data_IF_402860835675
#
_entry.id   IF_402860835675
#
_cell.length_a   1.000
_cell.length_b   1.000
_cell.length_c   1.000
_cell.angle_alpha   90.00
_cell.angle_beta   90.00
_cell.angle_gamma   90.00
#
_symmetry.space_group_name_H-M   'P 1'
#
loop_
_entity.id
_entity.type
_entity.pdbx_description
1 polymer ?
#
# COMPACT_ATOMS: atom_id res chain seq x y z
N UNK A 1 30.54 18.07 58.97
CA UNK A 1 30.93 17.18 58.15
C UNK A 1 30.02 16.04 57.57
N UNK A 2 28.82 15.05 58.65
CA UNK A 2 28.71 14.31 58.00
C UNK A 2 27.16 14.65 57.13
N UNK A 3 26.65 15.95 57.95
CA UNK A 3 24.73 16.93 57.27
C UNK A 3 25.19 17.39 55.62
N UNK A 4 26.23 17.69 54.94
CA UNK A 4 26.91 17.64 54.12
C UNK A 4 26.58 16.80 53.17
N UNK A 5 27.38 15.55 53.51
CA UNK A 5 27.09 14.56 52.80
C UNK A 5 25.57 13.65 52.51
N UNK A 6 25.06 14.02 53.29
CA UNK A 6 23.58 13.90 53.35
C UNK A 6 22.71 14.53 52.43
N UNK A 7 22.99 16.20 52.37
CA UNK A 7 22.23 16.91 51.51
C UNK A 7 22.98 16.57 50.09
N UNK A 8 24.10 16.12 50.04
CA UNK A 8 24.65 15.87 48.46
C UNK A 8 24.34 14.10 48.20
N UNK A 9 23.53 13.38 49.28
CA UNK A 9 22.71 12.16 48.84
C UNK A 9 21.74 12.45 48.48
N UNK A 10 20.65 12.71 49.31
CA UNK A 10 19.52 13.42 48.75
C UNK A 10 19.26 14.01 47.57
N UNK A 11 20.49 15.41 47.12
CA UNK A 11 20.35 15.64 45.85
C UNK A 11 21.48 14.83 45.17
N UNK A 12 21.79 13.48 45.15
CA UNK A 12 22.42 12.39 43.93
C UNK A 12 20.84 11.76 44.04
N UNK A 13 20.63 11.04 44.99
CA UNK A 13 18.81 10.46 44.97
C UNK A 13 18.30 11.30 44.16
N UNK A 14 18.03 12.89 43.65
CA UNK A 14 17.17 13.69 42.88
C UNK A 14 17.27 13.00 41.41
N UNK A 15 18.99 13.10 41.34
CA UNK A 15 19.42 13.68 39.92
C UNK A 15 19.22 12.41 39.35
N UNK A 16 18.70 11.02 39.81
CA UNK A 16 18.66 9.77 39.86
C UNK A 16 17.37 9.42 39.26
N UNK A 17 16.71 10.10 38.73
CA UNK A 17 15.19 10.06 37.98
C UNK A 17 15.74 8.91 36.63
N UNK A 18 15.20 7.59 37.17
CA UNK A 18 15.37 6.69 36.19
C UNK A 18 14.57 7.24 35.03
N UNK A 19 15.40 8.11 33.66
CA UNK A 19 14.95 8.03 32.59
C UNK A 19 13.86 7.24 32.58
N UNK A 20 13.04 7.18 32.76
CA UNK A 20 11.69 6.15 31.92
C UNK A 20 12.15 5.85 30.76
N UNK A 21 13.00 5.14 29.90
CA UNK A 21 12.63 4.88 28.62
C UNK A 21 11.36 4.81 28.08
N UNK A 22 10.94 5.53 27.82
CA UNK A 22 9.18 5.44 26.87
C UNK A 22 9.68 4.23 26.09
N UNK A 23 9.20 3.34 26.46
CA UNK A 23 8.77 2.01 26.16
C UNK A 23 7.39 1.94 25.10
N UNK A 24 7.76 2.12 23.48
CA UNK A 24 6.10 1.92 23.09
C UNK A 24 5.38 1.20 23.60
N UNK A 25 5.74 -0.23 24.17
CA UNK A 25 5.29 -1.41 24.97
C UNK A 25 4.18 -0.50 26.28
N UNK A 26 4.62 -0.09 26.92
CA UNK A 26 4.20 0.89 28.01
C UNK A 26 3.22 1.66 27.87
N UNK A 27 3.48 2.59 26.54
CA UNK A 27 2.61 3.54 26.51
C UNK A 27 1.49 2.82 25.43
N UNK A 28 1.24 1.87 25.13
CA UNK A 28 -0.16 0.55 25.07
C UNK A 28 -0.19 0.21 25.87
N UNK A 29 -0.19 0.06 26.89
CA UNK A 29 -0.25 -0.46 28.41
C UNK A 29 -0.72 -0.01 29.07
N UNK A 30 -0.48 1.03 28.85
CA UNK A 30 -1.05 2.58 29.72
C UNK A 30 -2.31 3.42 29.28
N UNK A 31 -3.08 3.13 28.42
CA UNK A 31 -3.33 3.92 27.53
C UNK A 31 -5.11 3.67 27.33
N UNK A 32 -5.70 2.55 28.33
CA UNK A 32 -7.18 2.11 28.84
C UNK A 32 -7.07 1.32 27.70
N UNK A 33 -8.62 0.77 27.79
CA UNK A 33 -8.82 -0.09 26.92
C UNK A 33 -9.28 0.38 25.35
N UNK A 34 -9.82 1.83 25.13
CA UNK A 34 -10.19 2.60 24.13
C UNK A 34 -8.55 2.59 23.55
N UNK A 35 -7.65 3.42 24.22
CA UNK A 35 -6.30 3.54 23.18
C UNK A 35 -6.20 2.02 22.76
N UNK A 36 -5.85 0.98 23.55
CA UNK A 36 -5.85 -0.31 23.33
C UNK A 36 -6.07 -0.94 21.58
N UNK A 37 -8.02 -0.78 22.11
CA UNK A 37 -8.76 -1.16 20.70
C UNK A 37 -7.94 -0.26 19.41
N UNK A 38 -8.22 1.07 19.74
CA UNK A 38 -7.89 1.81 18.47
C UNK A 38 -6.23 1.36 17.56
N UNK A 39 -5.49 1.43 18.58
CA UNK A 39 -4.16 0.86 18.28
C UNK A 39 -4.16 -0.71 17.26
N UNK A 40 -4.49 -1.50 18.38
CA UNK A 40 -5.02 -2.95 17.47
C UNK A 40 -5.52 -2.90 15.49
N UNK A 41 -6.59 -2.21 15.98
CA UNK A 41 -7.21 -2.01 14.62
C UNK A 41 -6.12 -1.76 13.68
N UNK A 42 -5.57 -0.70 14.30
CA UNK A 42 -4.60 0.12 12.95
C UNK A 42 -3.15 -0.69 12.86
N UNK A 43 -3.06 -1.65 13.86
CA UNK A 43 -1.96 -2.70 13.43
C UNK A 43 -2.42 -3.88 12.90
N UNK A 44 -3.87 -4.39 12.53
CA UNK A 44 -4.20 -5.05 11.42
C UNK A 44 -4.22 -4.03 10.37
N UNK A 45 -5.37 -2.97 10.22
CA UNK A 45 -5.04 -2.12 9.09
C UNK A 45 -3.26 -2.06 8.48
N UNK A 46 -2.03 -2.13 9.40
CA UNK A 46 -0.86 -2.53 8.51
C UNK A 46 -0.42 -3.18 8.29
N UNK A 47 -1.07 -4.90 8.89
CA UNK A 47 -0.95 -5.96 8.33
C UNK A 47 -2.01 -6.84 6.82
N UNK A 48 -2.94 -5.95 7.23
CA UNK A 48 -3.47 -6.40 5.38
C UNK A 48 -2.60 -4.85 4.21
N UNK A 49 -2.63 -3.79 4.68
CA UNK A 49 -1.69 -3.40 3.65
C UNK A 49 -0.25 -3.70 3.58
N UNK A 50 0.71 -4.39 4.28
CA UNK A 50 1.79 -5.03 4.01
C UNK A 50 1.54 -6.66 3.46
N UNK A 51 0.52 -7.13 3.45
CA UNK A 51 0.11 -8.01 2.89
C UNK A 51 -0.35 -7.73 1.26
N UNK A 52 -1.66 -6.90 0.89
CA UNK A 52 -1.46 -6.45 -0.18
C UNK A 52 -0.66 -6.34 -0.97
N UNK A 53 0.59 -4.99 -0.21
CA UNK A 53 1.35 -4.87 -1.28
C UNK A 53 2.56 -5.87 -1.63
N UNK A 54 2.91 -6.73 -1.21
CA UNK A 54 3.84 -7.78 -1.14
C UNK A 54 2.96 -9.03 -2.23
N UNK A 55 1.85 -9.19 -2.70
CA UNK A 55 1.12 -9.80 -3.02
C UNK A 55 0.68 -9.29 -4.39
N UNK A 56 0.41 -7.85 -4.23
CA UNK A 56 0.27 -7.35 -5.99
C UNK A 56 1.93 -6.94 -5.80
N UNK A 57 2.64 -6.67 -5.41
CA UNK A 57 4.38 -6.09 -6.26
C UNK A 57 4.87 -7.54 -7.14
N UNK A 58 4.54 -8.77 -6.03
CA UNK A 58 5.06 -9.95 -6.76
C UNK A 58 4.09 -10.37 -8.04
N UNK A 59 2.56 -9.83 -8.51
CA UNK A 59 1.70 -10.26 -9.64
C UNK A 59 2.57 -9.25 -10.65
N UNK A 60 2.75 -7.88 -10.41
CA UNK A 60 2.95 -6.90 -11.24
C UNK A 60 4.38 -6.58 -11.29
N UNK A 61 5.39 -7.65 -10.86
CA UNK A 61 6.80 -8.20 -10.96
C UNK A 61 6.81 -9.10 -12.30
N UNK A 62 5.86 -10.17 -11.94
CA UNK A 62 5.68 -11.07 -13.03
C UNK A 62 4.94 -10.49 -13.99
N UNK A 63 4.04 -9.77 -14.04
CA UNK A 63 3.66 -8.85 -15.36
C UNK A 63 4.29 -8.47 -15.96
N UNK A 64 5.45 -7.52 -15.73
CA UNK A 64 6.59 -6.99 -16.06
C UNK A 64 7.55 -7.42 -16.75
N UNK A 65 7.38 -8.52 -16.58
CA UNK A 65 8.81 -9.33 -17.68
C UNK A 65 8.38 -9.16 -18.99
N UNK A 66 8.98 -8.31 -19.48
CA UNK A 66 9.39 -8.02 -21.15
C UNK A 66 10.41 -8.75 -21.76
N UNK A 67 9.67 -9.96 -22.72
CA UNK A 67 11.04 -10.25 -23.62
C UNK A 67 11.27 -9.91 -24.75
N UNK A 68 12.16 -9.50 -25.00
CA UNK A 68 12.57 -8.39 -25.76
C UNK A 68 12.38 -8.85 -27.47
N UNK A 69 12.45 -10.57 -27.37
CA UNK A 69 12.42 -10.97 -28.64
C UNK A 69 10.82 -11.52 -28.95
N UNK A 70 10.20 -11.30 -28.49
CA UNK A 70 8.69 -11.97 -28.22
C UNK A 70 8.07 -10.93 -29.64
N UNK A 71 7.98 -9.66 -29.62
CA UNK A 71 7.39 -9.11 -31.15
C UNK A 71 8.27 -9.73 -32.19
N UNK A 72 9.64 -9.35 -32.32
CA UNK A 72 10.33 -10.33 -33.39
C UNK A 72 9.23 -11.80 -33.88
N UNK A 73 9.39 -12.20 -32.96
CA UNK A 73 8.93 -13.83 -32.98
C UNK A 73 7.17 -13.74 -33.98
N UNK A 74 6.77 -12.68 -33.05
CA UNK A 74 5.36 -12.34 -33.61
C UNK A 74 5.22 -11.55 -35.24
N UNK A 75 5.95 -11.00 -35.23
CA UNK A 75 6.04 -10.36 -36.70
C UNK A 75 6.36 -11.58 -37.38
N UNK A 76 7.70 -12.03 -37.47
CA UNK A 76 8.51 -13.03 -38.36
C UNK A 76 6.96 -14.36 -38.51
N UNK A 77 6.17 -14.89 -37.39
CA UNK A 77 4.96 -15.93 -37.32
C UNK A 77 4.15 -14.95 -38.36
N UNK A 78 3.59 -13.99 -38.06
CA UNK A 78 2.40 -13.22 -38.85
C UNK A 78 2.79 -12.82 -40.11
N UNK A 79 4.02 -12.90 -40.98
CA UNK A 79 4.50 -12.50 -41.77
C UNK A 79 4.41 -13.61 -42.76
N UNK A 80 5.13 -14.58 -41.90
CA UNK A 80 4.94 -16.11 -42.72
C UNK A 80 3.55 -17.20 -43.07
N UNK A 81 2.53 -15.95 -42.24
CA UNK A 81 1.23 -16.79 -42.68
C UNK A 81 0.99 -17.74 -41.21
N UNK A 82 2.26 -17.53 -40.12
CA UNK A 82 1.69 -18.92 -39.71
C UNK A 82 1.26 -17.94 -38.03
N UNK A 83 0.06 -17.80 -38.33
CA UNK A 83 -1.23 -17.41 -37.25
C UNK A 83 -0.98 -18.44 -36.11
N UNK A 84 -0.94 -19.88 -36.10
CA UNK A 84 -1.05 -20.86 -35.33
C UNK A 84 0.43 -21.18 -34.44
N UNK A 85 1.41 -20.73 -34.89
CA UNK A 85 2.41 -20.86 -33.64
C UNK A 85 3.03 -19.47 -33.25
N UNK A 86 2.50 -17.80 -33.65
CA UNK A 86 2.05 -16.66 -32.94
C UNK A 86 0.96 -16.81 -31.76
N UNK A 87 0.06 -17.75 -32.17
CA UNK A 87 -0.83 -17.69 -30.61
C UNK A 87 -0.16 -19.02 -29.99
N UNK A 88 0.62 -19.96 -30.29
CA UNK A 88 0.97 -20.75 -29.51
C UNK A 88 2.42 -20.01 -28.50
N UNK A 89 2.97 -18.71 -29.12
CA UNK A 89 3.97 -18.24 -28.31
C UNK A 89 3.27 -17.56 -27.19
N UNK A 90 2.49 -16.92 -27.65
CA UNK A 90 1.42 -16.04 -26.96
C UNK A 90 0.65 -16.60 -25.45
N UNK A 91 0.66 -17.72 -25.63
CA UNK A 91 0.30 -19.18 -24.46
C UNK A 91 1.40 -19.02 -23.76
N UNK A 92 2.12 -19.45 -24.45
CA UNK A 92 3.54 -19.96 -23.39
C UNK A 92 4.28 -19.13 -22.37
N UNK A 93 4.23 -17.57 -23.44
CA UNK A 93 4.58 -16.51 -22.33
C UNK A 93 3.82 -16.05 -21.44
N UNK A 94 2.70 -16.28 -21.93
CA UNK A 94 1.47 -15.58 -20.28
C UNK A 94 1.54 -14.30 -19.69
N UNK A 95 1.97 -12.98 -20.63
CA UNK A 95 2.12 -12.09 -19.46
C UNK A 95 1.45 -10.96 -20.39
N UNK A 96 0.33 -10.10 -19.69
CA UNK A 96 -0.68 -9.32 -20.23
C UNK A 96 -0.34 -9.05 -21.82
N UNK A 97 0.78 -8.28 -22.13
CA UNK A 97 1.10 -8.23 -23.57
C UNK A 97 0.77 -8.98 -24.04
N UNK A 98 1.19 -10.49 -23.80
CA UNK A 98 1.14 -12.04 -24.75
C UNK A 98 -0.30 -11.97 -24.92
N UNK A 99 -0.65 -11.81 -24.00
CA UNK A 99 -2.67 -12.13 -23.78
C UNK A 99 -3.16 -11.03 -24.93
N UNK A 100 -2.85 -10.33 -24.98
CA UNK A 100 -3.57 -9.06 -25.83
C UNK A 100 -3.06 -9.21 -27.28
N UNK A 101 -1.59 -9.44 -27.84
CA UNK A 101 -1.17 -9.56 -28.71
C UNK A 101 -2.02 -11.49 -29.02
N UNK A 102 -2.15 -12.26 -28.46
CA UNK A 102 -2.96 -13.63 -28.65
C UNK A 102 -4.53 -12.98 -28.97
N UNK A 103 -5.44 -12.17 -28.37
CA UNK A 103 -6.29 -11.58 -29.01
C UNK A 103 -6.91 -11.35 -30.08
N UNK A 104 -5.30 -9.89 -30.37
CA UNK A 104 -5.29 -9.38 -31.57
C UNK A 104 -5.20 -10.93 -33.08
N UNK A 105 -4.55 -11.46 -32.74
CA UNK A 105 -3.91 -12.81 -33.73
C UNK A 105 -5.47 -13.80 -34.10
N UNK A 106 -5.86 -13.52 -33.01
CA UNK A 106 -6.71 -14.36 -33.17
C UNK A 106 -8.28 -13.61 -34.20
N UNK A 107 -7.81 -12.96 -34.72
CA UNK A 107 -9.11 -11.58 -35.12
C UNK A 107 -8.16 -11.03 -36.69
N UNK A 108 -7.30 -12.07 -36.97
CA UNK A 108 -6.74 -11.31 -38.24
C UNK A 108 -7.90 -11.82 -39.34
N UNK A 109 -7.91 -10.74 -40.20
CA UNK A 109 -8.75 -11.12 -41.35
C UNK A 109 -10.05 -10.74 -41.09
N UNK A 110 -10.21 -10.02 -39.97
CA UNK A 110 -11.21 -8.81 -39.62
C UNK A 110 -10.83 -7.50 -39.85
N UNK A 111 -11.57 -6.30 -39.94
CA UNK A 111 -11.41 -5.02 -40.15
C UNK A 111 -10.63 -4.76 -38.79
N UNK A 112 -9.50 -3.51 -39.86
CA UNK A 112 -8.52 -3.46 -38.11
C UNK A 112 -8.75 -2.89 -37.08
N UNK A 113 -9.92 -2.02 -37.23
CA UNK A 113 -10.84 -1.29 -36.17
C UNK A 113 -11.64 -2.35 -35.18
N UNK A 114 -11.87 -3.61 -35.98
CA UNK A 114 -12.49 -4.33 -34.95
C UNK A 114 -11.52 -5.44 -34.09
N UNK A 115 -10.28 -5.38 -34.80
CA UNK A 115 -8.87 -6.04 -34.29
C UNK A 115 -7.99 -5.12 -33.24
N UNK A 116 -8.43 -3.86 -33.18
CA UNK A 116 -8.02 -3.25 -32.01
C UNK A 116 -8.62 -2.62 -31.02
N UNK A 117 -10.21 -2.98 -31.72
CA UNK A 117 -11.46 -2.54 -30.03
C UNK A 117 -11.46 -3.85 -29.54
N UNK A 118 -10.94 -5.11 -30.17
CA UNK A 118 -10.14 -6.03 -29.14
C UNK A 118 -9.50 -6.81 -28.43
N UNK A 119 -8.18 -5.92 -28.89
CA UNK A 119 -6.92 -5.71 -27.96
C UNK A 119 -7.10 -4.34 -26.98
N UNK A 120 -7.77 -3.27 -27.24
CA UNK A 120 -8.12 -2.39 -25.71
C UNK A 120 -9.14 -3.18 -24.95
N UNK A 121 -10.22 -3.74 -25.55
CA UNK A 121 -10.92 -4.55 -24.60
C UNK A 121 -10.41 -5.13 -23.61
N UNK A 122 -9.50 -5.90 -24.08
CA UNK A 122 -8.40 -7.21 -23.74
C UNK A 122 -7.25 -6.80 -22.32
N UNK A 123 -7.14 -5.02 -22.99
CA UNK A 123 -6.00 -4.37 -22.32
C UNK A 123 -7.00 -3.86 -21.23
N UNK A 124 -8.31 -3.25 -20.97
CA UNK A 124 -8.57 -2.72 -19.70
C UNK A 124 -8.84 -4.08 -19.20
N UNK A 125 -9.55 -5.06 -19.20
CA UNK A 125 -9.80 -6.49 -18.29
C UNK A 125 -8.14 -6.74 -17.98
N UNK A 126 -7.24 -6.58 -18.09
CA UNK A 126 -5.64 -6.51 -17.63
C UNK A 126 -5.09 -5.61 -16.94
N UNK A 127 -5.84 -4.19 -17.17
CA UNK A 127 -5.12 -3.17 -16.46
C UNK A 127 -6.42 -3.53 -15.25
N UNK A 128 -7.25 -3.94 -15.15
CA UNK A 128 -8.62 -4.48 -13.89
C UNK A 128 -7.72 -5.39 -13.21
N UNK A 129 -7.27 -6.49 -13.40
CA UNK A 129 -6.22 -7.42 -12.94
C UNK A 129 -5.49 -6.76 -11.76
N UNK A 130 -4.70 -6.11 -12.67
CA UNK A 130 -3.31 -5.34 -12.10
C UNK A 130 -3.75 -4.43 -10.96
N UNK A 131 -4.65 -4.01 -11.06
CA UNK A 131 -5.30 -2.75 -9.95
C UNK A 131 -6.02 -3.38 -8.92
N UNK A 132 -6.25 -4.68 -9.30
CA UNK A 132 -7.14 -5.10 -7.86
C UNK A 132 -6.67 -4.72 -6.70
N UNK A 133 -7.36 -4.75 -5.71
CA UNK A 133 -6.90 -4.47 -3.91
C UNK A 133 -6.14 -3.46 -4.03
N UNK A 134 -5.49 -2.70 -4.61
CA UNK A 134 -4.52 -1.45 -4.75
C UNK A 134 -5.70 -0.29 -4.25
N UNK A 135 -6.59 -0.26 -4.61
CA UNK A 135 -7.79 0.87 -3.85
C UNK A 135 -7.65 0.92 -2.73
N UNK A 136 -7.68 -0.21 -2.16
CA UNK A 136 -7.71 -0.74 -0.87
C UNK A 136 -6.30 -0.19 0.18
N UNK A 137 -5.40 0.08 -0.55
CA UNK A 137 -3.93 0.76 -0.17
C UNK A 137 -4.21 2.09 0.23
N UNK A 138 -5.21 2.60 -0.84
CA UNK A 138 -5.20 4.52 -1.11
C UNK A 138 -6.55 4.76 0.51
N UNK A 139 -7.98 3.94 0.43
CA UNK A 139 -7.90 3.89 1.69
C UNK A 139 -7.50 3.86 2.61
N UNK A 140 -6.81 3.03 2.87
CA UNK A 140 -5.93 2.35 4.45
C UNK A 140 -5.25 3.93 4.69
N UNK A 141 -4.50 4.30 3.28
CA UNK A 141 -3.86 5.48 3.61
C UNK A 141 -4.31 6.28 3.84
N UNK A 142 -5.56 6.74 3.59
CA UNK A 142 -6.60 7.97 4.04
C UNK A 142 -7.29 7.74 5.25
N UNK A 143 -7.63 6.59 5.49
CA UNK A 143 -8.41 6.19 6.90
C UNK A 143 -7.04 5.62 8.47
N UNK A 144 -6.40 5.85 7.83
CA UNK A 144 -5.18 5.06 9.29
C UNK A 144 -5.23 6.37 9.90
N UNK A 145 -4.75 7.68 9.14
CA UNK A 145 -4.77 9.10 10.42
C UNK A 145 -5.96 9.42 10.66
N UNK A 146 -7.17 9.20 9.92
CA UNK A 146 -8.12 9.66 10.68
C UNK A 146 -8.58 8.74 11.57
N UNK A 147 -8.29 7.28 12.08
CA UNK A 147 -8.49 6.68 12.71
C UNK A 147 -7.79 6.90 13.97
N UNK A 148 -6.55 7.29 13.54
CA UNK A 148 -5.55 8.01 14.60
C UNK A 148 -6.14 8.99 15.60
N UNK A 149 -6.74 10.19 14.89
CA UNK A 149 -7.07 11.31 15.25
C UNK A 149 -8.15 11.46 15.98
N UNK A 150 -9.08 9.99 15.48
CA UNK A 150 -10.41 9.72 16.68
C UNK A 150 -10.27 9.23 18.31
N UNK A 151 -8.74 8.25 18.05
CA UNK A 151 -8.17 7.93 19.22
C UNK A 151 -7.38 9.26 20.06
N UNK A 152 -7.42 10.02 19.89
CA UNK A 152 -7.33 11.14 19.92
C UNK A 152 -7.95 12.18 20.91
N UNK A 153 -9.30 11.93 20.06
CA UNK A 153 -10.34 12.34 20.33
C UNK A 153 -10.93 11.98 21.54
N UNK A 154 -11.50 11.02 21.46
CA UNK A 154 -11.89 9.64 22.39
C UNK A 154 -10.73 9.66 23.88
N UNK A 155 -9.81 9.76 24.27
CA UNK A 155 -8.91 10.37 25.05
C UNK A 155 -8.61 11.22 25.87
N UNK A 156 -8.82 12.47 24.63
CA UNK A 156 -9.17 13.64 25.67
C UNK A 156 -11.09 14.06 26.12
N UNK A 157 -11.56 12.87 25.41
CA UNK A 157 -12.94 12.79 26.14
C UNK A 157 -12.66 12.36 27.59
N UNK A 158 -12.55 11.21 27.35
CA UNK A 158 -12.30 10.30 28.83
C UNK A 158 -11.42 11.07 29.89
N UNK A 159 -10.70 11.75 29.53
CA UNK A 159 -9.43 12.62 30.53
C UNK A 159 -10.57 13.56 31.37
N UNK A 160 -11.41 14.24 30.35
CA UNK A 160 -12.15 15.40 30.65
C UNK A 160 -13.61 14.96 32.01
N UNK A 161 -13.68 13.58 31.02
CA UNK A 161 -14.77 12.92 32.13
C UNK A 161 -14.34 12.34 33.30
N UNK A 162 -13.36 12.17 33.86
CA UNK A 162 -12.35 11.43 34.66
C UNK A 162 -12.38 12.87 35.91
N UNK A 163 -11.94 13.78 34.99
CA UNK A 163 -11.92 15.34 35.70
C UNK A 163 -12.83 15.42 36.43
N UNK A 164 -13.97 15.31 35.34
CA UNK A 164 -15.31 16.10 36.04
C UNK A 164 -15.94 15.06 36.96
N UNK A 165 -15.90 13.87 36.92
CA UNK A 165 -16.28 13.04 38.01
C UNK A 165 -15.46 13.02 39.31
N UNK A 166 -14.11 13.48 39.54
CA UNK A 166 -13.15 13.41 40.39
C UNK A 166 -13.42 14.56 41.40
N UNK A 167 -14.60 15.25 41.51
CA UNK A 167 -15.49 16.46 42.14
C UNK A 167 -14.42 17.84 41.65
N UNK A 168 -13.89 17.19 40.62
CA UNK A 168 -12.86 19.19 40.01
C UNK A 168 -11.79 18.85 40.72
N UNK A 169 -10.81 18.53 41.48
CA UNK A 169 -9.32 17.84 41.94
C UNK A 169 -8.76 17.25 40.25
N UNK A 170 -8.14 18.19 40.20
CA UNK A 170 -7.30 18.26 39.03
C UNK A 170 -6.08 17.35 39.30
N UNK A 171 -6.36 15.92 39.28
CA UNK A 171 -4.77 15.31 39.36
C UNK A 171 -3.96 15.26 38.25
N UNK A 172 -2.94 16.03 38.20
CA UNK A 172 -2.21 16.71 36.75
C UNK A 172 -1.80 15.25 36.05
N UNK A 173 -1.33 14.10 37.13
CA UNK A 173 -0.52 12.99 36.19
C UNK A 173 -1.88 12.06 35.71
N UNK A 174 -3.30 12.25 35.97
CA UNK A 174 -4.11 11.13 35.32
C UNK A 174 -4.65 12.16 34.17
N UNK A 175 -4.47 13.64 33.62
CA UNK A 175 -4.84 14.23 32.80
C UNK A 175 -3.73 14.33 31.62
N UNK A 176 -2.39 13.97 32.18
CA UNK A 176 -1.16 13.84 31.62
C UNK A 176 -0.94 12.34 30.81
N UNK A 177 -1.20 11.26 31.23
CA UNK A 177 -1.66 10.15 31.15
C UNK A 177 -2.84 9.70 29.65
N UNK A 178 -3.99 10.63 29.89
CA UNK A 178 -4.60 10.43 29.13
C UNK A 178 -4.40 11.17 28.12
N UNK A 179 -3.73 12.49 27.93
CA UNK A 179 -2.91 13.01 27.17
C UNK A 179 -2.56 12.31 26.12
N UNK A 180 -1.39 12.11 27.16
CA UNK A 180 0.05 11.04 26.16
C UNK A 180 -0.88 9.66 25.39
N UNK A 181 -1.67 9.14 25.86
CA UNK A 181 -2.36 7.68 25.12
C UNK A 181 -2.55 8.39 23.77
N UNK A 182 -3.93 9.25 24.20
CA UNK A 182 -4.37 9.80 22.76
C UNK A 182 -3.34 10.04 22.09
N UNK A 183 -2.16 11.38 22.65
CA UNK A 183 -0.94 11.38 21.33
C UNK A 183 -0.45 10.25 20.56
N UNK A 184 -0.34 9.24 21.35
CA UNK A 184 0.23 7.87 21.03
C UNK A 184 -0.52 7.29 19.77
N UNK A 185 -1.88 6.99 20.23
CA UNK A 185 -2.45 6.73 18.79
C UNK A 185 -2.46 7.12 17.51
N UNK A 186 -2.17 8.65 17.90
CA UNK A 186 -2.65 9.53 16.37
C UNK A 186 -1.31 9.34 15.64
N UNK A 187 0.16 9.05 16.51
CA UNK A 187 1.52 8.80 15.77
C UNK A 187 1.05 7.61 15.17
N UNK A 188 0.51 6.32 15.57
CA UNK A 188 0.38 5.42 15.00
C UNK A 188 -0.48 5.20 13.93
N UNK A 189 -1.44 6.06 13.53
CA UNK A 189 -2.17 5.91 12.43
C UNK A 189 -1.34 6.83 11.58
N UNK A 190 -0.77 7.62 11.81
CA UNK A 190 0.46 8.66 11.00
C UNK A 190 1.32 7.62 10.08
N UNK A 191 1.88 6.81 11.20
CA UNK A 191 2.85 5.74 10.74
C UNK A 191 2.21 4.47 9.68
N UNK A 192 1.04 4.33 9.93
CA UNK A 192 0.10 3.38 9.27
C UNK A 192 -0.47 4.34 7.64
N UNK A 193 -0.93 5.15 7.46
CA UNK A 193 -1.23 6.08 6.87
C UNK A 193 -0.19 6.15 5.75
N UNK A 194 1.35 6.52 6.46
CA UNK A 194 2.59 7.04 5.41
C UNK A 194 2.73 5.71 4.63
N UNK A 195 2.98 4.50 5.68
CA UNK A 195 3.48 3.31 4.82
C UNK A 195 2.39 2.71 3.40
N UNK A 196 0.80 2.99 4.15
CA UNK A 196 0.20 2.58 3.00
C UNK A 196 0.75 3.65 1.97
N UNK A 197 0.49 4.76 2.36
CA UNK A 197 0.37 5.92 1.00
C UNK A 197 1.46 5.53 0.09
N UNK A 198 2.90 5.49 0.73
CA UNK A 198 4.13 4.79 -0.14
C UNK A 198 3.99 3.49 -1.16
N UNK A 199 3.95 2.61 -0.27
CA UNK A 199 3.13 1.42 -1.11
C UNK A 199 2.40 1.31 -1.74
N UNK A 200 1.22 2.10 -1.83
CA UNK A 200 0.12 2.65 -2.94
C UNK A 200 0.86 3.02 -3.89
N UNK A 201 1.64 4.56 -4.22
CA UNK A 201 1.78 4.72 -5.31
C UNK A 201 2.93 3.99 -5.65
N UNK A 202 4.04 3.92 -4.77
CA UNK A 202 5.01 2.69 -5.46
C UNK A 202 4.19 1.44 -6.51
N UNK A 203 3.08 1.05 -6.19
CA UNK A 203 2.13 -0.10 -6.97
C UNK A 203 1.37 0.52 -7.96
N UNK A 204 1.30 2.42 -8.25
CA UNK A 204 0.25 2.53 -9.38
C UNK A 204 1.70 3.06 -10.45
N UNK A 205 2.82 3.20 -9.87
CA UNK A 205 3.91 3.61 -11.29
C UNK A 205 4.35 2.16 -11.62
N UNK A 206 4.72 1.09 -10.73
CA UNK A 206 4.66 0.04 -11.65
C UNK A 206 3.55 -0.72 -12.39
N UNK A 207 2.36 -0.34 -11.92
CA UNK A 207 1.10 -0.71 -12.79
C UNK A 207 1.19 -0.07 -14.03
N UNK A 208 1.50 1.12 -14.32
CA UNK A 208 1.52 2.25 -15.23
C UNK A 208 2.88 1.93 -16.24
N UNK A 209 3.11 1.26 -15.72
CA UNK A 209 4.77 0.71 -16.36
C UNK A 209 4.46 -0.24 -17.18
N UNK A 210 3.82 -1.14 -16.91
CA UNK A 210 2.80 -2.75 -17.45
C UNK A 210 2.01 -1.48 -18.51
N UNK A 211 1.26 -1.39 -18.34
CA UNK A 211 0.25 -0.52 -19.08
C UNK A 211 0.75 0.13 -20.44
N UNK A 212 1.95 0.95 -20.39
CA UNK A 212 2.51 1.80 -21.54
C UNK A 212 3.16 0.47 -22.23
N UNK A 213 3.64 -0.82 -21.63
CA UNK A 213 4.25 -1.25 -22.15
C UNK A 213 3.51 -2.30 -23.30
N UNK A 214 1.94 -2.57 -22.25
CA UNK A 214 0.57 -3.14 -23.47
C UNK A 214 0.42 -2.49 -24.57
N UNK A 215 0.49 -1.26 -24.62
CA UNK A 215 0.01 0.08 -25.31
C UNK A 215 1.05 0.06 -26.67
N UNK A 216 2.26 0.32 -26.20
CA UNK A 216 3.43 0.44 -27.25
C UNK A 216 3.29 -1.13 -28.23
N UNK A 217 3.36 -2.39 -27.28
CA UNK A 217 3.26 -3.06 -28.17
C UNK A 217 1.95 -3.93 -28.84
N UNK A 218 0.74 -2.82 -28.14
CA UNK A 218 -0.27 -2.73 -29.25
C UNK A 218 -0.31 -1.95 -30.73
N UNK A 219 -0.13 -1.03 -30.45
CA UNK A 219 0.49 -0.11 -31.66
C UNK A 219 1.46 -0.70 -32.77
N UNK A 220 2.64 -1.52 -31.83
CA UNK A 220 3.10 -1.96 -33.08
C UNK A 220 3.21 -3.39 -33.65
N UNK A 221 2.01 -3.79 -33.66
CA UNK A 221 1.07 -5.10 -34.15
C UNK A 221 0.30 -4.64 -34.70
N UNK A 222 -0.36 -3.58 -34.56
CA UNK A 222 -1.21 -2.96 -35.50
C UNK A 222 -0.87 -2.31 -36.64
N UNK A 223 0.42 -1.85 -36.42
CA UNK A 223 0.69 -1.12 -37.39
C UNK A 223 1.77 -2.53 -38.60
N UNK A 224 2.23 -3.97 -37.84
CA UNK A 224 2.49 -4.77 -38.33
C UNK A 224 1.37 -5.39 -39.11
N UNK A 225 0.12 -5.16 -39.05
CA UNK A 225 -0.93 -5.47 -39.48
C UNK A 225 -1.23 -4.26 -40.97
N UNK A 226 -1.01 -3.44 -40.65
CA UNK A 226 -1.23 -1.65 -41.88
C UNK A 226 -0.07 -1.54 -42.75
N UNK A 227 1.41 -2.64 -42.67
CA UNK A 227 2.37 -2.65 -43.12
C UNK A 227 2.12 -3.08 -44.40
N UNK A 228 1.97 -2.43 -45.99
CA UNK A 228 1.71 -3.27 -46.98
C UNK A 228 2.87 -4.51 -47.36
N UNK A 229 2.39 -5.66 -47.21
CA UNK A 229 2.94 -6.85 -47.69
C UNK A 229 2.85 -6.77 -49.36
#
# INVERSE_FOLDING_TARGET
>A
MISFFQENKDLLEEAVQEEKTLSIYKLIMDGGLGGQIIIALLFVLLAVALYIYFERFFAIKSASKVDKNFMNQIKDFVSNGNLESANALCKSKNTPTARLIGKGISRIGKPLDDINTAIETAGKLEVYQLEKNVSVLATIAGAAPMIGFLGTVIGMIIAIHEIANAGGQIDIKMLSDGLYTAMTTTVAGLIVGIIAYITYNHLVVRTNKVVYQMEAKSVEFLDLLNEPV
#
